data_IF_121466254309
#
_entry.id   IF_121466254309
#
_cell.length_a   1.000
_cell.length_b   1.000
_cell.length_c   1.000
_cell.angle_alpha   90.00
_cell.angle_beta   90.00
_cell.angle_gamma   90.00
#
_symmetry.space_group_name_H-M   'P 1'
#
loop_
_entity.id
_entity.type
_entity.pdbx_description
1 polymer ?
#
# COMPACT_ATOMS: atom_id res chain seq x y z
N UNK A 1 25.48 -3.24 -3.17
CA UNK A 1 23.86 -2.91 -2.88
C UNK A 1 24.24 -1.26 -2.46
N UNK A 2 22.89 -0.23 -2.81
CA UNK A 2 22.96 0.64 -2.17
C UNK A 2 21.80 0.68 -0.26
N UNK A 3 23.06 0.37 0.68
CA UNK A 3 22.80 0.03 1.86
C UNK A 3 21.35 0.91 2.81
N UNK A 4 21.41 1.95 2.43
CA UNK A 4 20.34 3.03 3.13
C UNK A 4 18.80 2.90 1.89
N UNK A 5 19.32 2.63 0.73
CA UNK A 5 18.44 1.83 -0.16
C UNK A 5 17.61 0.99 0.13
N UNK A 6 18.17 -0.10 0.28
CA UNK A 6 18.21 -1.62 1.09
C UNK A 6 17.16 -1.59 2.42
N UNK A 7 17.94 -0.53 3.06
CA UNK A 7 16.99 -0.23 4.41
C UNK A 7 15.64 0.60 4.16
N UNK A 8 15.79 1.51 3.40
CA UNK A 8 14.41 1.69 3.12
C UNK A 8 13.30 0.75 2.65
N UNK A 9 13.40 0.03 1.93
CA UNK A 9 12.58 -1.00 1.37
C UNK A 9 12.56 -2.30 2.43
N UNK A 10 13.33 -2.82 3.59
CA UNK A 10 13.16 -3.30 4.62
C UNK A 10 12.10 -2.93 5.64
N UNK A 11 12.21 -1.42 5.65
CA UNK A 11 11.35 -0.69 6.66
C UNK A 11 9.77 -0.57 5.90
N UNK A 12 9.62 -0.26 4.71
CA UNK A 12 8.69 -0.46 4.18
C UNK A 12 7.51 -1.94 4.31
N UNK A 13 8.53 -3.05 3.59
CA UNK A 13 8.40 -4.01 3.94
C UNK A 13 7.39 -4.65 5.76
N UNK A 14 8.11 -4.30 6.61
CA UNK A 14 7.77 -4.02 8.04
C UNK A 14 6.11 -3.33 7.88
N UNK A 15 6.61 -1.73 7.84
CA UNK A 15 5.57 -0.97 7.48
C UNK A 15 4.33 -1.77 6.90
N UNK A 16 4.25 -2.19 5.82
CA UNK A 16 2.77 -3.07 5.27
C UNK A 16 2.53 -4.21 6.11
N UNK A 17 3.67 -5.26 6.65
CA UNK A 17 3.25 -6.44 7.61
C UNK A 17 2.84 -5.66 8.64
N UNK A 18 2.80 -4.53 9.56
CA UNK A 18 2.65 -3.78 10.47
C UNK A 18 0.98 -3.14 10.11
N UNK A 19 0.81 -2.84 9.41
CA UNK A 19 -0.56 -2.21 8.66
C UNK A 19 -1.72 -3.83 8.53
N UNK A 20 -0.99 -4.58 7.96
CA UNK A 20 -2.03 -5.48 7.90
C UNK A 20 -2.62 -6.09 8.68
N UNK A 21 -1.29 -5.99 9.77
CA UNK A 21 -1.45 -7.21 11.29
C UNK A 21 -2.22 -6.12 11.81
N UNK A 22 -2.34 -5.16 11.72
CA UNK A 22 -3.76 -4.47 12.45
C UNK A 22 -4.92 -4.33 12.25
N UNK A 23 -4.97 -4.29 11.00
CA UNK A 23 -6.17 -4.08 10.28
C UNK A 23 -7.06 -5.61 10.37
N UNK A 24 -6.15 -6.63 10.45
CA UNK A 24 -6.50 -8.16 10.98
C UNK A 24 -7.45 -8.56 12.10
N UNK A 25 -7.83 -7.27 12.96
CA UNK A 25 -8.71 -7.67 14.38
C UNK A 25 -9.66 -6.49 13.81
N UNK A 26 -10.04 -5.68 12.74
CA UNK A 26 -10.99 -4.74 12.36
C UNK A 26 -12.12 -5.24 11.52
N UNK A 27 -13.26 -5.44 12.16
CA UNK A 27 -14.87 -6.55 11.67
C UNK A 27 -14.63 -5.36 10.01
N UNK A 28 -15.26 -6.12 9.08
CA UNK A 28 -14.82 -6.07 7.53
C UNK A 28 -15.85 -4.78 7.32
N UNK A 29 -16.75 -4.88 7.85
CA UNK A 29 -17.55 -2.99 7.56
C UNK A 29 -16.95 -1.75 7.77
N UNK A 30 -16.17 -2.43 8.99
CA UNK A 30 -15.19 -1.09 9.79
C UNK A 30 -14.17 -0.83 8.87
N UNK A 31 -13.80 -1.68 8.01
CA UNK A 31 -12.74 -0.97 7.27
C UNK A 31 -13.42 -0.43 6.08
N UNK A 32 -14.64 -0.29 5.29
CA UNK A 32 -14.81 0.36 3.99
C UNK A 32 -15.65 1.67 4.63
N UNK A 33 -15.24 2.31 6.06
CA UNK A 33 -16.36 3.21 6.47
C UNK A 33 -15.17 4.67 6.07
N UNK A 34 -15.89 5.82 5.48
CA UNK A 34 -15.32 6.79 4.91
C UNK A 34 -15.47 7.91 5.97
N UNK A 35 -14.80 8.23 6.76
CA UNK A 35 -15.11 9.91 7.76
C UNK A 35 -14.41 10.58 7.25
N UNK A 36 -15.48 11.82 7.14
CA UNK A 36 -14.82 13.25 7.40
C UNK A 36 -13.70 13.49 6.95
N UNK A 37 -12.95 13.81 6.30
CA UNK A 37 -11.48 14.82 5.75
C UNK A 37 -10.12 13.80 5.48
N UNK A 38 -10.67 12.04 5.00
CA UNK A 38 -9.94 10.95 5.08
C UNK A 38 -9.95 11.09 3.59
N UNK A 39 -8.68 10.63 3.00
CA UNK A 39 -8.56 9.53 1.44
C UNK A 39 -9.68 8.18 1.26
N UNK A 40 -10.71 8.28 1.84
CA UNK A 40 -11.65 7.05 1.92
C UNK A 40 -11.79 6.30 2.89
N UNK A 41 -11.91 4.81 2.53
CA UNK A 41 -11.88 4.31 4.17
C UNK A 41 -10.30 3.55 3.98
N UNK A 42 -10.15 2.97 4.98
CA UNK A 42 -8.99 2.01 5.70
C UNK A 42 -8.89 1.21 4.40
N UNK A 43 -9.57 0.88 3.46
CA UNK A 43 -9.05 -0.42 2.56
C UNK A 43 -9.03 0.47 1.32
N UNK A 44 -8.92 2.10 1.23
CA UNK A 44 -9.06 2.32 0.28
C UNK A 44 -7.45 3.10 0.21
N UNK A 45 -7.06 2.98 1.41
CA UNK A 45 -5.90 3.45 2.05
C UNK A 45 -5.33 1.91 1.69
N UNK A 46 -4.80 0.97 1.94
CA UNK A 46 -4.52 0.20 1.82
C UNK A 46 -4.19 -0.04 0.47
N UNK A 47 -5.57 -0.19 -0.42
CA UNK A 47 -5.07 -0.53 -2.17
C UNK A 47 -4.61 0.44 -2.10
N UNK A 48 -3.97 2.04 -2.27
CA UNK A 48 -3.54 2.77 -2.60
C UNK A 48 -2.00 2.74 -2.36
N UNK A 49 -1.96 2.40 -1.35
CA UNK A 49 -0.04 1.65 -0.67
C UNK A 49 0.20 1.15 -1.50
N UNK A 50 -0.61 -1.07 -1.91
CA UNK A 50 -0.13 -1.28 -2.21
C UNK A 50 0.42 -1.42 -3.87
N UNK A 51 -0.54 -1.03 -4.66
CA UNK A 51 -1.00 -0.31 -5.74
C UNK A 51 0.21 0.56 -6.07
N UNK A 52 0.30 1.54 -5.29
CA UNK A 52 1.56 2.85 -5.80
C UNK A 52 2.82 1.74 -5.58
N UNK A 53 3.14 0.94 -4.53
CA UNK A 53 4.41 -0.03 -4.99
C UNK A 53 4.74 -0.89 -6.25
N UNK A 54 3.35 -1.22 -6.75
CA UNK A 54 3.52 -2.30 -7.57
C UNK A 54 3.64 -1.55 -8.69
N UNK A 55 2.90 -0.96 -8.71
CA UNK A 55 3.49 0.56 -9.78
C UNK A 55 4.15 1.07 -10.00
N UNK A 56 5.06 1.52 -9.20
CA UNK A 56 6.55 2.08 -9.60
C UNK A 56 7.37 1.09 -9.55
N UNK A 57 7.41 -0.71 -8.89
CA UNK A 57 7.90 -1.38 -9.31
C UNK A 57 8.01 -1.90 -11.14
N UNK A 58 6.75 -1.71 -11.47
CA UNK A 58 6.73 -1.76 -12.37
C UNK A 58 7.01 -1.24 -13.98
N UNK A 59 6.99 -0.08 -13.60
CA UNK A 59 7.49 1.65 -13.94
C UNK A 59 9.37 1.20 -13.87
N UNK A 60 9.93 1.08 -12.72
CA UNK A 60 11.12 0.60 -12.72
C UNK A 60 11.87 -0.65 -13.67
N UNK A 61 10.78 -1.29 -13.63
CA UNK A 61 11.18 -2.42 -14.45
C UNK A 61 11.09 -2.65 -15.87
N UNK A 62 10.64 -1.49 -16.58
CA UNK A 62 10.63 -1.03 -18.22
C UNK A 62 9.28 -1.02 -18.13
N UNK A 63 8.24 -1.47 -17.16
CA UNK A 63 7.00 -1.69 -17.76
C UNK A 63 6.09 -0.14 -18.03
N UNK A 64 5.25 -0.33 -18.37
CA UNK A 64 4.13 1.26 -18.79
C UNK A 64 3.36 1.26 -18.04
N UNK A 65 2.62 2.34 -17.50
CA UNK A 65 1.04 2.34 -16.97
C UNK A 65 0.19 1.51 -16.76
N UNK A 66 0.06 0.02 -16.32
CA UNK A 66 -0.82 -0.53 -16.31
C UNK A 66 -2.39 0.31 -16.10
N UNK A 67 -2.90 1.05 -16.52
CA UNK A 67 -4.43 1.39 -16.23
C UNK A 67 -5.44 0.79 -16.41
N UNK A 68 -5.75 -0.59 -16.77
CA UNK A 68 -6.60 -1.65 -16.27
C UNK A 68 -6.76 -2.19 -15.15
N UNK A 69 -5.17 -1.85 -13.92
CA UNK A 69 -5.08 -2.69 -13.05
C UNK A 69 -5.89 -2.45 -12.32
N UNK A 70 -6.74 -1.60 -12.09
CA UNK A 70 -7.95 -1.33 -10.86
C UNK A 70 -9.52 -0.83 -11.37
#
# INVERSE_FOLDING_TARGET
MNDPLAQMFRYNAWANATLLAACRDVPGDRLDIVPGGTFGSIRDTLLHFIGSQDAYLSHLAGGGPDLDRW
#
